data_IF_109505180650
#
_entry.id   IF_109505180650
#
_cell.length_a   1.000
_cell.length_b   1.000
_cell.length_c   1.000
_cell.angle_alpha   90.00
_cell.angle_beta   90.00
_cell.angle_gamma   90.00
#
_symmetry.space_group_name_H-M   'P 1'
#
loop_
_entity.id
_entity.type
_entity.pdbx_description
1 polymer ?
#
# COMPACT_ATOMS: atom_id res chain seq x y z
N UNK A 1 24.82 -5.13 15.59
CA UNK A 1 24.45 -4.89 14.61
C UNK A 1 23.15 -4.10 14.57
N UNK A 2 23.07 -2.52 13.88
CA UNK A 2 22.00 -1.78 13.68
C UNK A 2 20.73 -2.38 13.32
N UNK A 3 20.05 -2.92 13.71
CA UNK A 3 18.78 -3.19 12.67
C UNK A 3 17.70 -2.22 12.17
N UNK A 4 18.33 -2.66 10.71
CA UNK A 4 17.95 -1.83 9.78
C UNK A 4 15.74 -2.24 9.56
N UNK A 5 15.33 -1.62 9.61
CA UNK A 5 13.49 -1.81 9.10
C UNK A 5 13.31 -1.28 8.00
N UNK A 6 13.02 -2.32 7.40
CA UNK A 6 12.67 -2.26 6.09
C UNK A 6 10.50 -2.11 5.41
N UNK A 7 10.22 -0.71 6.12
CA UNK A 7 9.05 -1.05 5.96
C UNK A 7 8.37 -1.16 4.66
N UNK A 8 7.14 -2.01 4.99
CA UNK A 8 6.48 -2.04 3.79
C UNK A 8 5.13 -1.37 3.55
N UNK A 9 4.83 -1.09 2.33
CA UNK A 9 3.25 -0.10 2.36
C UNK A 9 2.41 -1.05 1.40
N UNK A 10 1.65 -1.30 1.87
CA UNK A 10 1.20 -2.24 0.58
C UNK A 10 -0.34 -1.70 0.53
N UNK A 11 -0.67 -1.47 -0.58
CA UNK A 11 -2.27 -1.55 -1.00
C UNK A 11 -3.21 -2.05 0.03
N UNK A 12 -4.52 -2.05 -0.36
CA UNK A 12 -5.40 -3.33 0.34
C UNK A 12 -5.35 -4.32 0.09
N UNK A 13 -5.01 -5.75 1.38
CA UNK A 13 -4.13 -6.81 1.29
C UNK A 13 -5.71 -7.72 1.44
N UNK A 14 -6.30 -7.86 0.85
CA UNK A 14 -7.29 -9.46 0.53
C UNK A 14 -7.17 -10.57 1.71
N UNK A 15 -7.62 -9.80 2.94
CA UNK A 15 -7.39 -10.94 4.08
C UNK A 15 -8.51 -11.20 4.46
N UNK A 16 -9.25 -11.73 5.40
CA UNK A 16 -10.18 -12.10 5.67
C UNK A 16 -10.82 -10.37 6.72
N UNK A 17 -9.98 -10.30 7.34
CA UNK A 17 -10.34 -8.55 8.12
C UNK A 17 -11.45 -8.29 7.59
N UNK A 18 -11.66 -7.72 6.41
CA UNK A 18 -12.70 -7.42 5.56
C UNK A 18 -14.29 -8.03 5.28
N UNK A 19 -14.04 -9.26 5.61
CA UNK A 19 -15.48 -9.89 6.14
C UNK A 19 -15.46 -9.75 7.47
N UNK A 20 -14.95 -9.96 8.10
CA UNK A 20 -15.11 -10.09 9.80
C UNK A 20 -15.52 -8.29 10.50
N UNK A 21 -15.24 -7.29 9.46
CA UNK A 21 -15.16 -5.55 10.10
C UNK A 21 -16.64 -5.68 9.27
N UNK A 22 -17.57 -6.41 9.00
CA UNK A 22 -19.00 -6.48 8.62
C UNK A 22 -18.87 -5.67 7.59
N UNK A 23 -18.32 -4.85 6.32
CA UNK A 23 -17.36 -4.20 5.25
C UNK A 23 -16.82 -4.49 4.45
N UNK A 24 -17.29 -5.15 3.31
CA UNK A 24 -16.42 -5.95 2.27
C UNK A 24 -15.56 -4.59 1.68
N UNK A 25 -14.45 -4.88 0.95
CA UNK A 25 -13.98 -3.93 -0.02
C UNK A 25 -14.68 -3.63 -1.26
N UNK A 26 -14.72 -2.45 -1.22
CA UNK A 26 -16.45 -2.61 -2.47
C UNK A 26 -15.39 -1.44 -3.45
N UNK A 27 -14.03 -1.32 -4.00
CA UNK A 27 -13.59 -0.51 -4.08
C UNK A 27 -13.35 -0.88 -5.97
N UNK A 28 -13.51 -0.58 -7.03
CA UNK A 28 -13.09 -1.23 -8.18
C UNK A 28 -11.52 -1.10 -8.44
N UNK A 29 -11.08 -0.49 -7.60
CA UNK A 29 -9.38 0.69 -8.26
C UNK A 29 -8.69 0.80 -7.09
N UNK A 30 -7.64 0.60 -6.12
CA UNK A 30 -6.61 -0.70 -6.42
C UNK A 30 -7.83 -1.20 -6.30
N UNK A 31 -7.89 -2.24 -6.71
CA UNK A 31 -8.05 -3.88 -6.64
C UNK A 31 -7.04 -4.82 -5.01
N UNK A 32 -7.70 -5.16 -4.13
CA UNK A 32 -6.98 -6.03 -3.12
C UNK A 32 -6.14 -6.76 -3.45
N UNK A 33 -5.19 -6.91 -3.12
CA UNK A 33 -3.40 -7.18 -3.52
C UNK A 33 -3.93 -9.13 -2.89
N UNK A 34 -2.98 -10.38 -3.39
CA UNK A 34 -3.30 -11.21 -2.79
C UNK A 34 -2.10 -11.15 -1.45
N UNK A 35 -2.53 -12.30 -0.72
CA UNK A 35 -1.81 -11.95 0.85
C UNK A 35 -0.29 -12.16 0.59
N UNK A 36 -0.09 -13.16 -0.43
CA UNK A 36 1.08 -13.70 -1.03
C UNK A 36 2.34 -12.49 -1.73
N UNK A 37 1.51 -11.51 -2.29
CA UNK A 37 2.21 -10.95 -3.07
C UNK A 37 2.80 -9.52 -2.03
N UNK A 38 2.12 -9.64 -0.94
CA UNK A 38 2.42 -8.78 0.04
C UNK A 38 3.70 -9.02 1.04
N UNK A 39 3.36 -10.44 1.10
CA UNK A 39 4.44 -11.47 2.38
C UNK A 39 5.77 -11.28 1.26
N UNK A 40 5.87 -11.21 0.27
CA UNK A 40 7.00 -11.73 -0.60
C UNK A 40 7.31 -10.55 -1.04
N UNK A 41 6.56 -9.30 -0.93
CA UNK A 41 7.29 -7.84 -1.34
C UNK A 41 8.19 -7.82 0.18
N UNK A 42 7.87 -8.00 1.35
CA UNK A 42 8.32 -8.24 2.68
C UNK A 42 9.84 -8.82 3.05
N UNK A 43 9.26 -10.11 2.48
CA UNK A 43 10.67 -10.88 2.35
C UNK A 43 11.83 -10.22 1.51
N UNK A 44 11.84 -9.87 0.03
CA UNK A 44 12.15 -9.11 -0.83
C UNK A 44 13.46 -7.88 0.27
N UNK A 45 12.00 -7.02 1.03
CA UNK A 45 12.96 -5.50 1.31
C UNK A 45 13.58 -5.82 2.29
N UNK A 46 13.13 -7.22 3.46
CA UNK A 46 14.16 -7.12 4.21
C UNK A 46 15.82 -8.14 3.64
N UNK A 47 15.63 -9.22 3.32
CA UNK A 47 16.97 -9.16 1.93
C UNK A 47 17.65 -8.61 1.80
N UNK A 48 16.90 -7.42 1.28
CA UNK A 48 17.60 -6.27 0.41
C UNK A 48 18.71 -5.19 1.27
N UNK A 49 17.31 -5.00 2.37
CA UNK A 49 17.85 -3.69 3.01
C UNK A 49 17.30 -2.59 2.54
N UNK A 50 16.04 -2.99 2.02
CA UNK A 50 15.37 -1.93 1.59
C UNK A 50 14.73 -0.99 2.30
N UNK A 51 14.98 0.48 1.79
CA UNK A 51 14.32 1.22 3.08
C UNK A 51 12.94 1.84 2.91
N UNK A 52 12.77 1.49 2.27
CA UNK A 52 10.92 1.64 2.11
C UNK A 52 10.55 1.31 0.87
N UNK A 53 9.10 0.47 0.69
CA UNK A 53 8.91 -0.56 -0.24
C UNK A 53 6.71 -0.59 -0.83
N UNK A 54 6.75 0.31 -1.49
CA UNK A 54 5.38 0.41 -1.86
C UNK A 54 5.06 -0.69 -2.82
N UNK A 55 3.89 -1.64 -2.30
CA UNK A 55 3.09 -2.33 -3.46
C UNK A 55 1.23 -1.69 -3.37
N UNK A 56 1.22 -2.01 -4.49
CA UNK A 56 2.00 -1.69 -6.01
C UNK A 56 2.66 -0.77 -5.79
N UNK A 57 4.00 -0.94 -6.70
CA UNK A 57 4.98 0.20 -7.14
C UNK A 57 4.41 1.74 -7.17
N UNK A 58 3.52 2.07 -7.90
CA UNK A 58 2.56 3.05 -8.39
C UNK A 58 2.23 3.57 -7.02
N UNK A 59 1.91 2.79 -6.00
CA UNK A 59 1.40 4.00 -4.95
C UNK A 59 2.32 4.89 -4.56
N UNK A 60 3.95 4.69 -4.32
CA UNK A 60 4.63 5.42 -4.19
C UNK A 60 4.70 6.95 -4.95
N UNK A 61 4.16 6.64 -6.10
CA UNK A 61 3.76 8.11 -7.12
C UNK A 61 2.52 8.94 -6.10
N UNK A 62 1.66 8.23 -5.68
CA UNK A 62 0.34 8.62 -4.91
C UNK A 62 1.00 9.46 -3.71
N UNK A 63 1.46 8.94 -2.80
CA UNK A 63 2.02 9.22 -1.61
C UNK A 63 3.11 10.26 -2.31
N UNK A 64 4.08 10.45 -3.06
CA UNK A 64 4.64 11.70 -3.47
C UNK A 64 3.72 12.83 -3.83
N UNK A 65 2.86 12.85 -4.33
CA UNK A 65 1.75 13.61 -5.11
C UNK A 65 1.45 14.24 -3.54
N UNK A 66 0.57 13.35 -2.83
CA UNK A 66 -0.22 13.42 -1.50
C UNK A 66 1.09 14.59 -0.64
N UNK A 67 2.87 14.25 -0.81
CA UNK A 67 3.73 14.96 0.09
C UNK A 67 3.94 16.36 -0.51
N UNK A 68 3.59 16.70 -1.72
CA UNK A 68 3.93 17.00 -2.43
C UNK A 68 2.55 18.55 -2.57
N UNK A 69 1.55 18.40 -3.01
CA UNK A 69 -0.02 18.47 -3.18
C UNK A 69 -0.91 18.01 -2.41
N UNK A 70 -0.95 18.38 -1.44
CA UNK A 70 -1.95 17.45 -0.75
C UNK A 70 -3.71 18.47 -0.89
N UNK A 71 -3.84 19.16 -1.59
CA UNK A 71 -5.02 19.76 -1.89
C UNK A 71 -5.44 19.19 -3.63
N UNK A 72 -4.92 19.15 -4.58
CA UNK A 72 -4.24 18.19 -5.43
C UNK A 72 -5.15 16.75 -5.12
N UNK A 73 -4.59 15.91 -4.33
CA UNK A 73 -4.19 14.67 -3.89
C UNK A 73 -5.96 14.56 -3.26
N UNK A 74 -6.37 15.57 -2.90
CA UNK A 74 -7.57 15.61 -2.16
C UNK A 74 -8.84 15.18 -3.29
N UNK A 75 -8.51 16.43 -4.01
CA UNK A 75 -9.84 16.37 -4.90
C UNK A 75 -9.52 15.32 -6.15
N UNK A 76 -8.41 14.48 -6.20
CA UNK A 76 -8.19 13.36 -7.28
C UNK A 76 -8.52 12.49 -6.06
N UNK A 77 -8.74 12.04 -4.77
CA UNK A 77 -9.28 11.15 -4.39
C UNK A 77 -11.01 10.94 -4.16
N UNK A 78 -11.37 12.63 -4.20
CA UNK A 78 -12.90 12.48 -4.23
C UNK A 78 -13.74 12.50 -5.35
N UNK A 79 -12.80 12.13 -6.42
CA UNK A 79 -13.50 12.46 -7.91
C UNK A 79 -13.15 10.70 -8.23
N UNK A 80 -11.89 10.21 -7.52
CA UNK A 80 -11.76 8.48 -8.02
C UNK A 80 -12.16 7.91 -6.99
N UNK A 81 -12.42 8.16 -5.85
CA UNK A 81 -12.42 7.07 -4.20
C UNK A 81 -13.80 6.68 -4.12
#
# INVERSE_FOLDING_TARGET
MSGSASPVLPGAVRTPFFEHRGLAYDRRFPRPLAPAKAATALLRAVERGDPEVFVPRWLAVAARVQGAAPELFHRLAQRFG
#
